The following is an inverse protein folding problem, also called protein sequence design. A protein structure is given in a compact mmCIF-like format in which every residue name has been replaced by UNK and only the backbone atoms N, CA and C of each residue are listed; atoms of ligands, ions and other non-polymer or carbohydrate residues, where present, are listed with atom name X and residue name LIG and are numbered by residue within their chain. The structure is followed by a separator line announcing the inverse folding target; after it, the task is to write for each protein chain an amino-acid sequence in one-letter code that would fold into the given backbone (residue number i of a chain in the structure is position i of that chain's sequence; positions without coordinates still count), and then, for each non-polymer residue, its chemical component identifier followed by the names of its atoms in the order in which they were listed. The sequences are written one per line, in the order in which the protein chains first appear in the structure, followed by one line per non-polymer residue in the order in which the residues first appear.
data_IF_799715181114
#
_entry.id   IF_799715181114
#
_cell.length_a   1.000
_cell.length_b   1.000
_cell.length_c   1.000
_cell.angle_alpha   90.00
_cell.angle_beta   90.00
_cell.angle_gamma   90.00
#
_symmetry.space_group_name_H-M   'P 1'
#
loop_
_entity.id
_entity.type
_entity.pdbx_description
1 polymer ?
#
# COMPACT_ATOMS: atom_id res chain seq x y z
N UNK A 1 -19.98 13.55 34.64
CA UNK A 1 -20.07 12.68 33.57
C UNK A 1 -18.31 12.56 33.79
N UNK A 2 -17.63 11.61 34.45
CA UNK A 2 -16.40 11.60 34.54
C UNK A 2 -16.24 11.43 33.37
N UNK A 3 -15.37 12.50 31.66
CA UNK A 3 -14.30 12.01 30.45
C UNK A 3 -14.04 10.82 30.75
N UNK A 4 -14.06 9.61 30.43
CA UNK A 4 -12.94 8.60 30.20
C UNK A 4 -11.40 8.94 29.77
N UNK A 5 -10.92 9.61 31.15
CA UNK A 5 -9.20 10.01 30.23
C UNK A 5 -8.38 9.04 29.93
N UNK A 6 -9.25 7.73 29.51
CA UNK A 6 -8.20 6.84 28.96
C UNK A 6 -8.02 6.33 27.43
N UNK A 7 -8.88 6.81 26.84
CA UNK A 7 -9.08 6.81 25.08
C UNK A 7 -9.01 8.17 24.32
N UNK A 8 -7.40 8.69 24.14
CA UNK A 8 -7.07 9.37 23.67
C UNK A 8 -7.22 9.32 22.42
N UNK A 9 -6.37 8.19 21.93
CA UNK A 9 -6.48 7.95 20.48
C UNK A 9 -7.00 6.81 20.02
N UNK A 10 -7.73 7.10 18.77
CA UNK A 10 -8.31 5.90 17.92
C UNK A 10 -7.75 6.01 16.27
N UNK A 11 -6.88 4.69 15.80
CA UNK A 11 -6.23 4.48 14.49
C UNK A 11 -7.01 3.55 13.58
N UNK A 12 -7.08 4.34 12.58
CA UNK A 12 -8.39 3.47 11.51
C UNK A 12 -7.38 3.71 10.24
N UNK A 13 -7.09 2.20 9.61
CA UNK A 13 -6.98 1.83 8.20
C UNK A 13 -8.34 1.95 7.72
N UNK A 14 -8.36 2.52 6.21
CA UNK A 14 -9.12 2.50 5.14
C UNK A 14 -8.92 2.42 3.97
N UNK A 15 -9.47 1.65 3.09
CA UNK A 15 -9.19 0.96 1.68
C UNK A 15 -9.53 2.55 0.96
N UNK A 16 -9.00 3.63 1.06
CA UNK A 16 -9.28 4.92 0.51
C UNK A 16 -8.43 5.59 0.66
N UNK A 17 -7.99 7.13 -0.16
CA UNK A 17 -7.17 8.15 -0.38
C UNK A 17 -7.54 8.94 0.68
N UNK A 18 -5.89 9.05 1.87
CA UNK A 18 -6.35 9.67 3.27
C UNK A 18 -5.17 10.94 2.85
N UNK A 19 -5.56 12.05 3.17
CA UNK A 19 -5.24 13.35 2.88
C UNK A 19 -5.12 13.85 4.08
N UNK A 20 -3.98 14.83 5.23
CA UNK A 20 -4.39 15.22 6.17
C UNK A 20 -5.56 14.85 7.07
N UNK A 21 -5.33 13.46 6.96
CA UNK A 21 -6.33 13.18 8.52
C UNK A 21 -7.52 13.03 8.05
N UNK A 22 -8.10 13.17 6.51
CA UNK A 22 -9.29 12.70 5.69
C UNK A 22 -9.65 12.05 4.67
N UNK A 23 -10.64 11.52 4.70
CA UNK A 23 -10.33 10.73 3.33
C UNK A 23 -11.44 11.32 2.16
N UNK A 24 -10.01 11.52 1.37
CA UNK A 24 -10.47 12.29 -0.07
C UNK A 24 -11.43 11.41 -1.06
N UNK A 25 -12.52 12.48 -1.40
CA UNK A 25 -13.50 12.21 -2.31
C UNK A 25 -14.36 11.41 -1.70
N UNK A 26 -14.51 11.80 -0.02
CA UNK A 26 -15.87 10.94 0.54
C UNK A 26 -17.31 11.94 1.59
N UNK A 27 -17.68 12.07 1.74
CA UNK A 27 -18.58 13.00 2.64
C UNK A 27 -18.42 12.40 4.08
N UNK A 28 -17.32 11.73 4.67
CA UNK A 28 -16.88 11.15 5.75
C UNK A 28 -16.45 12.67 6.67
N UNK A 29 -17.23 13.45 7.27
CA UNK A 29 -16.17 14.57 8.21
C UNK A 29 -15.25 13.93 8.69
N UNK A 30 -14.26 15.01 8.81
CA UNK A 30 -13.18 14.06 9.91
C UNK A 30 -13.59 14.24 10.64
N UNK A 31 -13.03 13.01 11.65
CA UNK A 31 -13.34 12.76 13.03
C UNK A 31 -12.24 13.14 13.71
N UNK A 32 -12.16 14.24 13.99
CA UNK A 32 -10.74 14.92 14.89
C UNK A 32 -9.92 14.11 15.50
N UNK A 33 -10.59 13.30 16.22
CA UNK A 33 -10.07 12.61 17.40
C UNK A 33 -9.31 11.42 16.86
N UNK A 34 -9.92 10.97 15.67
CA UNK A 34 -9.17 9.30 15.07
C UNK A 34 -7.86 9.80 13.58
N UNK A 35 -7.05 9.04 13.53
CA UNK A 35 -5.94 8.83 13.16
C UNK A 35 -6.63 7.99 12.00
N UNK A 36 -6.66 8.59 10.76
CA UNK A 36 -6.51 7.53 9.18
C UNK A 36 -5.44 7.35 8.76
N UNK A 37 -5.28 5.90 8.18
CA UNK A 37 -4.22 5.77 7.10
C UNK A 37 -4.99 5.10 6.11
N UNK A 38 -4.78 4.87 4.66
CA UNK A 38 -4.69 3.89 4.00
C UNK A 38 -4.67 2.50 4.22
N UNK A 39 -4.94 1.63 4.23
CA UNK A 39 -4.94 0.45 4.62
C UNK A 39 -2.96 -0.22 4.30
N UNK A 40 -2.97 -0.34 2.84
CA UNK A 40 -1.85 -0.84 2.51
C UNK A 40 -0.87 -0.06 2.79
N UNK A 41 -0.63 1.04 3.06
CA UNK A 41 -0.08 2.05 3.54
C UNK A 41 0.53 1.85 5.24
N UNK A 42 -0.66 1.28 5.83
CA UNK A 42 -0.46 1.14 6.82
C UNK A 42 -0.16 0.08 7.38
N UNK A 43 -0.52 -1.31 6.66
CA UNK A 43 0.38 -2.31 6.33
C UNK A 43 2.00 -2.37 5.83
N UNK A 44 2.15 -1.48 4.78
CA UNK A 44 4.01 -1.64 4.28
C UNK A 44 4.45 -0.56 5.63
N UNK A 45 3.70 0.21 6.36
CA UNK A 45 4.50 1.07 7.48
C UNK A 45 4.21 -0.13 8.74
N UNK A 46 3.65 -1.07 9.20
CA UNK A 46 3.54 -1.52 9.93
C UNK A 46 5.00 -2.89 10.01
N UNK A 47 4.98 -3.42 8.36
CA UNK A 47 6.03 -4.10 7.60
C UNK A 47 7.48 -3.79 8.46
N UNK A 48 7.75 -2.36 8.00
CA UNK A 48 9.02 -2.13 8.38
C UNK A 48 9.43 -1.48 10.04
N UNK A 49 8.05 -1.38 10.82
CA UNK A 49 8.46 -0.94 11.74
C UNK A 49 9.26 -2.71 12.50
N UNK A 50 8.88 -3.78 12.05
CA UNK A 50 9.29 -4.99 12.24
C UNK A 50 10.75 -5.20 11.33
N UNK A 51 10.90 -4.51 10.40
CA UNK A 51 11.82 -5.17 9.36
C UNK A 51 13.10 -4.54 9.02
N UNK A 52 12.76 -2.97 9.13
CA UNK A 52 13.44 -1.83 8.30
C UNK A 52 14.35 -2.08 7.33
N UNK A 53 13.07 -2.10 6.19
CA UNK A 53 13.99 -2.75 5.03
C UNK A 53 12.76 -1.69 4.15
N UNK A 54 13.59 -1.22 2.49
CA UNK A 54 13.00 -0.51 1.25
C UNK A 54 12.21 -1.35 0.99
N UNK A 55 10.70 -1.37 0.82
CA UNK A 55 9.73 -2.13 0.28
C UNK A 55 8.67 -1.72 -0.13
N UNK A 56 7.99 -2.74 -0.99
CA UNK A 56 6.80 -1.90 -2.01
C UNK A 56 5.71 -3.14 -1.37
N UNK A 57 4.94 -3.00 -1.05
CA UNK A 57 2.97 -3.59 -0.49
C UNK A 57 2.66 -3.49 -2.27
N UNK A 58 2.18 -4.76 -2.63
CA UNK A 58 1.53 -4.39 -4.33
C UNK A 58 -0.19 -5.18 -3.89
N UNK A 59 -1.19 -4.16 -3.27
CA UNK A 59 -2.21 -5.20 -3.15
C UNK A 59 -2.96 -4.91 -4.81
N UNK A 60 -3.43 -6.39 -5.07
CA UNK A 60 -4.66 -6.56 -6.22
C UNK A 60 -6.27 -7.53 -5.32
N UNK A 61 -6.93 -6.18 -5.21
CA UNK A 61 -8.20 -6.52 -4.28
C UNK A 61 -9.20 -7.26 -5.34
N UNK A 62 -9.95 -7.79 -5.33
CA UNK A 62 -11.03 -8.12 -6.36
C UNK A 62 -12.28 -6.85 -6.97
N UNK A 63 -12.91 -5.78 -5.89
CA UNK A 63 -13.55 -5.18 -6.26
C UNK A 63 -13.14 -3.42 -6.35
N UNK A 64 -11.82 -3.19 -6.44
CA UNK A 64 -11.15 -2.29 -6.47
C UNK A 64 -9.97 -2.29 -7.06
N UNK A 65 -9.38 -0.89 -7.81
CA UNK A 65 -8.35 -0.77 -8.22
C UNK A 65 -6.83 -1.29 -7.71
N UNK A 66 -5.62 -1.58 -8.05
CA UNK A 66 -4.48 -1.85 -7.46
C UNK A 66 -3.78 -0.96 -6.62
N UNK A 67 -3.25 -0.73 -5.24
CA UNK A 67 -3.00 0.09 -4.47
C UNK A 67 -1.51 -0.26 -4.12
N UNK A 68 -0.51 0.54 -3.75
CA UNK A 68 0.70 0.38 -3.41
C UNK A 68 0.88 1.26 -1.93
N UNK A 69 1.69 0.47 -0.58
CA UNK A 69 1.94 1.46 0.40
C UNK A 69 3.64 1.06 -0.13
N UNK A 70 4.28 2.12 0.52
CA UNK A 70 6.03 2.01 -0.04
C UNK A 70 6.56 2.77 1.41
N UNK A 71 7.60 1.69 1.26
CA UNK A 71 8.83 2.41 2.22
C UNK A 71 10.14 2.99 1.70
N UNK A 72 10.77 3.95 1.89
CA UNK A 72 12.05 4.04 1.96
C UNK A 72 12.77 4.79 2.37
N UNK A 73 13.98 4.23 2.97
CA UNK A 73 14.75 4.90 3.58
C UNK A 73 14.09 4.81 5.38
N UNK A 74 13.34 4.04 5.93
CA UNK A 74 12.74 3.42 6.83
C UNK A 74 11.38 5.09 6.83
N UNK A 75 10.73 5.59 6.14
CA UNK A 75 9.97 6.33 5.73
C UNK A 75 8.53 5.97 4.80
N UNK A 76 7.78 6.08 5.24
CA UNK A 76 6.46 5.96 4.42
C UNK A 76 6.21 7.11 3.31
N UNK A 77 6.04 6.57 2.20
CA UNK A 77 5.93 7.31 1.26
C UNK A 77 4.07 7.59 0.63
N UNK A 78 4.11 8.92 1.66
CA UNK A 78 2.69 9.24 1.76
C UNK A 78 2.39 10.31 -0.14
N UNK A 79 3.45 11.24 0.14
CA UNK A 79 3.47 12.37 -1.01
C UNK A 79 3.00 13.30 -0.05
N UNK A 80 2.48 14.80 -0.51
CA UNK A 80 2.16 15.77 0.04
C UNK A 80 0.74 15.66 0.25
N UNK A 81 0.14 14.91 -0.49
CA UNK A 81 -1.76 14.68 -0.50
C UNK A 81 -2.17 13.55 -0.48
N UNK A 82 -1.09 12.52 -0.27
CA UNK A 82 -1.29 11.37 -0.13
C UNK A 82 -2.02 10.12 -0.87
N UNK A 83 -1.45 11.07 -2.12
CA UNK A 83 -1.88 10.29 -3.23
C UNK A 83 -0.74 9.38 -3.93
N UNK A 84 0.62 9.04 -3.46
CA UNK A 84 1.59 8.47 -3.56
C UNK A 84 1.12 7.08 -3.43
N UNK A 85 1.07 5.67 -4.49
CA UNK A 85 0.45 4.42 -4.50
C UNK A 85 -0.40 4.20 -5.03
N UNK A 86 -1.29 5.33 -5.08
CA UNK A 86 -2.44 5.36 -5.76
C UNK A 86 -2.27 4.56 -7.18
N UNK A 87 -1.34 3.32 -7.16
CA UNK A 87 -1.28 2.77 -8.83
C UNK A 87 -2.59 2.91 -9.86
N UNK A 88 -3.75 2.78 -9.21
CA UNK A 88 -5.08 2.86 -9.97
C UNK A 88 -4.77 4.59 -10.97
N UNK A 89 -4.61 5.14 -10.55
CA UNK A 89 -4.89 6.90 -11.13
C UNK A 89 -3.77 6.68 -12.07
N UNK A 90 -2.74 5.73 -12.25
CA UNK A 90 -1.63 6.03 -13.51
C UNK A 90 -2.04 5.66 -14.87
N UNK A 91 -2.29 6.94 -15.67
CA UNK A 91 -2.38 7.30 -16.64
C UNK A 91 -2.53 5.90 -18.22
N UNK A 92 -0.95 5.36 -18.00
CA UNK A 92 -0.72 4.83 -18.95
C UNK A 92 -1.57 3.35 -18.70
N UNK A 93 -2.47 3.22 -18.07
CA UNK A 93 -3.48 1.97 -17.72
C UNK A 93 -5.08 2.23 -17.67
N UNK A 94 -5.07 2.52 -19.32
CA UNK A 94 -6.58 2.59 -19.88
C UNK A 94 -7.43 1.76 -18.89
N UNK A 95 -6.67 -0.09 -19.07
CA UNK A 95 -7.63 -0.57 -17.83
C UNK A 95 -8.15 -0.46 -16.54
N UNK A 96 -7.23 0.38 -15.83
CA UNK A 96 -7.62 0.51 -14.67
C UNK A 96 -8.70 1.59 -14.19
N UNK A 97 -9.19 2.40 -15.28
CA UNK A 97 -10.11 3.85 -15.27
C UNK A 97 -11.60 3.04 -15.63
N UNK A 98 -11.56 1.90 -16.35
CA UNK A 98 -12.67 1.14 -16.48
C UNK A 98 -13.70 0.24 -15.20
N UNK A 99 -12.50 0.17 -14.02
CA UNK A 99 -12.98 -0.97 -12.70
C UNK A 99 -13.00 -1.95 -13.43
N UNK A 100 -12.84 -2.72 -14.57
CA UNK A 100 -12.59 -4.15 -15.48
C UNK A 100 -10.74 -4.19 -15.02
N UNK A 101 -10.30 -4.27 -13.87
CA UNK A 101 -9.01 -5.19 -13.90
C UNK A 101 -9.49 -6.24 -14.01
N UNK A 102 -8.94 -6.47 -15.33
CA UNK A 102 -9.86 -8.19 -15.70
C UNK A 102 -8.07 -8.25 -15.20
N UNK A 103 -8.16 -9.44 -14.39
CA UNK A 103 -6.64 -10.68 -13.53
C UNK A 103 -6.06 -11.11 -15.01
N UNK A 104 -5.61 -10.12 -16.01
CA UNK A 104 -4.84 -10.28 -17.31
C UNK A 104 -3.20 -10.07 -16.41
N UNK A 105 -2.63 -11.41 -15.82
CA UNK A 105 -1.24 -11.79 -15.53
C UNK A 105 -0.22 -10.12 -16.44
N UNK A 106 -0.58 -10.16 -17.85
CA UNK A 106 -0.16 -8.89 -18.13
C UNK A 106 -0.12 -7.56 -17.70
N UNK A 107 -1.09 -7.22 -17.22
CA UNK A 107 -1.66 -6.17 -16.65
C UNK A 107 -1.11 -5.95 -15.18
N UNK A 108 -0.92 -7.12 -14.51
CA UNK A 108 -0.07 -6.58 -13.24
C UNK A 108 1.32 -6.50 -13.65
N UNK A 109 2.21 -7.60 -14.70
CA UNK A 109 3.54 -7.51 -15.04
C UNK A 109 3.83 -5.86 -15.05
N UNK A 110 3.11 -5.07 -15.93
CA UNK A 110 3.20 -4.17 -16.24
C UNK A 110 2.75 -2.59 -15.12
N UNK A 111 2.12 -3.12 -14.08
CA UNK A 111 1.99 -2.32 -12.78
C UNK A 111 2.98 -2.87 -12.07
N UNK A 112 3.67 -4.01 -11.88
CA UNK A 112 5.29 -3.73 -11.12
C UNK A 112 6.19 -3.73 -11.79
N UNK A 113 6.34 -4.15 -12.96
CA UNK A 113 7.67 -3.05 -14.01
C UNK A 113 7.50 -1.88 -13.91
N UNK A 114 6.18 -0.55 -13.56
CA UNK A 114 6.12 0.39 -13.41
C UNK A 114 6.73 0.52 -12.34
N UNK A 115 6.03 0.28 -11.06
CA UNK A 115 7.10 0.01 -9.86
C UNK A 115 8.59 -0.07 -9.09
N UNK A 116 8.57 -1.29 -9.87
CA UNK A 116 10.21 -1.22 -9.73
C UNK A 116 10.60 -0.12 -10.28
N UNK A 117 10.56 0.25 -11.70
CA UNK A 117 10.96 1.45 -12.30
C UNK A 117 11.29 2.93 -11.28
N UNK A 118 10.02 3.45 -10.35
CA UNK A 118 9.72 4.57 -10.33
C UNK A 118 10.35 4.28 -8.63
N UNK A 119 10.11 3.14 -8.37
CA UNK A 119 11.28 3.34 -6.38
C UNK A 119 11.90 2.30 -6.60
N UNK A 120 12.23 1.36 -7.40
CA UNK A 120 14.14 0.38 -7.05
C UNK A 120 13.53 -0.06 -5.44
N UNK A 121 12.65 -0.70 -5.37
CA UNK A 121 12.48 -1.50 -4.16
C UNK A 121 13.22 -2.56 -4.01
N UNK A 122 14.00 -2.92 -2.86
CA UNK A 122 15.04 -4.04 -2.32
C UNK A 122 14.08 -5.43 -2.40
N UNK A 123 12.88 -4.90 -2.24
CA UNK A 123 11.20 -6.02 -2.13
C UNK A 123 10.15 -5.85 -2.37
N UNK A 124 9.04 -6.63 -3.65
CA UNK A 124 8.31 -6.40 -3.36
C UNK A 124 7.62 -7.68 -2.82
N UNK A 125 6.45 -6.71 -2.11
CA UNK A 125 5.31 -7.94 -1.55
C UNK A 125 4.20 -7.64 -1.97
N UNK A 126 3.41 -8.95 -2.44
CA UNK A 126 2.18 -9.15 -3.49
C UNK A 126 1.12 -9.54 -2.10
N UNK A 127 -0.46 -9.11 -2.64
CA UNK A 127 -1.20 -9.79 -1.71
C UNK A 127 -2.49 -9.01 -2.23
N UNK A 128 -4.15 -9.75 -1.55
CA UNK A 128 -4.85 -9.53 -2.11
C UNK A 128 -5.76 -10.80 -2.95
N UNK A 129 -6.71 -10.55 -3.88
CA UNK A 129 -7.69 -11.68 -3.94
C UNK A 129 -7.21 -11.99 -5.59
N UNK A 130 -6.57 -11.00 -6.27
CA UNK A 130 -6.31 -11.56 -7.48
C UNK A 130 -5.22 -11.45 -8.02
N UNK A 131 -4.05 -11.98 -7.25
CA UNK A 131 -2.86 -12.35 -7.37
C UNK A 131 -2.51 -13.20 -6.59
N UNK A 132 -1.48 -14.30 -6.25
CA UNK A 132 -1.44 -15.61 -5.91
C UNK A 132 -0.03 -15.98 -5.98
N UNK A 133 0.66 -16.51 -4.99
CA UNK A 133 2.08 -17.01 -4.63
C UNK A 133 2.25 -17.72 -6.20
N UNK A 134 2.01 -18.25 -7.17
CA UNK A 134 1.95 -19.12 -8.29
C UNK A 134 2.31 -18.23 -9.47
N UNK A 135 1.87 -17.01 -9.30
CA UNK A 135 1.86 -16.48 -10.31
C UNK A 135 3.37 -15.29 -10.08
N UNK A 136 3.95 -15.64 -9.03
CA UNK A 136 5.41 -14.36 -8.91
C UNK A 136 6.45 -15.27 -10.13
N UNK A 137 6.30 -16.56 -10.41
CA UNK A 137 7.09 -16.94 -11.60
C UNK A 137 6.88 -15.85 -13.10
N UNK A 138 5.80 -16.16 -12.70
CA UNK A 138 4.80 -15.61 -14.32
C UNK A 138 5.76 -13.91 -14.41
N UNK A 139 5.43 -13.38 -13.15
CA UNK A 139 6.21 -11.85 -12.93
C UNK A 139 7.21 -11.95 -13.00
N UNK A 140 8.05 -12.34 -12.22
CA UNK A 140 9.59 -12.61 -12.42
C UNK A 140 9.92 -12.32 -13.85
N UNK A 141 8.99 -13.58 -14.40
CA UNK A 141 9.85 -13.86 -15.97
C UNK A 141 9.05 -12.84 -16.80
N UNK A 142 8.18 -12.44 -16.82
CA UNK A 142 7.49 -11.32 -17.64
C UNK A 142 8.19 -9.67 -17.39
N UNK A 143 8.50 -9.28 -16.23
CA UNK A 143 8.96 -8.15 -15.90
C UNK A 143 10.18 -7.81 -16.65
N UNK A 144 11.28 -9.00 -16.93
CA UNK A 144 12.36 -7.96 -17.63
C UNK A 144 11.86 -7.76 -19.19
N UNK A 145 11.04 -7.76 -19.67
CA UNK A 145 10.62 -7.44 -21.07
C UNK A 145 10.26 -5.84 -20.72
N UNK A 146 10.63 -5.34 -19.51
CA UNK A 146 10.04 -3.79 -19.71
C UNK A 146 11.02 -3.15 -18.41
N UNK A 147 11.87 -4.11 -17.56
CA UNK A 147 12.65 -3.46 -16.67
C UNK A 147 14.05 -4.38 -17.34
N UNK A 148 15.54 -4.09 -17.37
CA UNK A 148 16.83 -4.86 -17.31
C UNK A 148 16.51 -5.81 -15.73
N UNK A 149 16.76 -7.02 -16.24
CA UNK A 149 16.82 -8.03 -15.53
C UNK A 149 17.41 -7.69 -13.42
N UNK A 150 18.57 -6.79 -13.61
CA UNK A 150 19.72 -6.81 -13.20
C UNK A 150 18.44 -5.78 -11.99
N UNK A 151 18.00 -4.90 -12.22
CA UNK A 151 17.29 -4.45 -11.19
C UNK A 151 15.67 -5.00 -10.83
N UNK A 152 16.13 -6.19 -11.39
CA UNK A 152 14.58 -7.13 -10.57
C UNK A 152 14.71 -7.43 -8.65
N UNK A 153 13.93 -6.41 -7.86
CA UNK A 153 13.73 -6.83 -6.66
C UNK A 153 13.21 -8.01 -6.50
N UNK A 154 13.83 -8.89 -5.21
CA UNK A 154 12.53 -10.12 -4.56
C UNK A 154 11.24 -9.95 -4.51
N UNK A 155 10.56 -11.19 -5.06
CA UNK A 155 9.14 -10.85 -4.97
C UNK A 155 8.86 -11.89 -3.67
N UNK A 156 7.75 -11.35 -3.28
CA UNK A 156 7.10 -12.12 -2.50
C UNK A 156 5.65 -12.58 -1.74
N UNK A 157 5.30 -13.35 -1.84
CA UNK A 157 3.31 -13.29 -1.73
C UNK A 157 3.20 -13.53 -0.08
N UNK A 158 2.26 -12.47 0.50
CA UNK A 158 1.92 -12.54 1.40
C UNK A 158 0.51 -12.65 1.37
N UNK A 159 -0.06 -13.71 2.12
CA UNK A 159 -1.82 -14.20 1.91
C UNK A 159 -2.05 -13.10 3.43
N UNK A 160 -1.65 -13.15 4.46
CA UNK A 160 -2.04 -13.06 5.87
C UNK A 160 -1.12 -11.66 6.03
N UNK A 161 -2.02 -10.34 6.09
CA UNK A 161 -1.52 -9.02 6.51
C UNK A 161 -1.87 -8.73 7.57
N UNK A 162 -2.48 -9.25 8.53
CA UNK A 162 -3.20 -8.63 9.96
C UNK A 162 -2.15 -8.10 10.78
N UNK A 163 -1.21 -8.87 11.12
CA UNK A 163 0.04 -8.76 12.17
C UNK A 163 0.25 -7.24 11.53
N UNK A 164 0.97 -6.65 10.37
CA UNK A 164 1.47 -5.85 10.06
C UNK A 164 0.34 -4.48 9.77
N UNK A 165 -0.90 -5.30 9.29
CA UNK A 165 -1.54 -3.72 9.55
C UNK A 165 -2.01 -3.16 11.22
N UNK A 166 -1.99 -4.30 12.15
CA UNK A 166 -2.18 -3.64 13.19
C UNK A 166 -0.75 -2.84 13.92
N UNK A 167 0.25 -3.52 13.71
CA UNK A 167 1.35 -2.84 13.94
C UNK A 167 1.48 -1.43 13.34
N UNK A 168 1.37 -1.14 12.05
CA UNK A 168 1.06 -0.21 11.37
C UNK A 168 -0.09 1.01 12.44
N UNK A 169 -1.45 0.30 12.84
CA UNK A 169 -2.00 1.38 13.62
C UNK A 169 -1.70 1.77 15.08
N UNK A 170 -0.87 0.59 15.45
CA UNK A 170 -0.22 0.98 16.71
C UNK A 170 0.50 1.98 16.87
N UNK A 171 2.00 2.17 15.44
CA UNK A 171 3.08 2.96 15.33
C UNK A 171 2.90 4.23 14.90
N UNK A 172 1.22 4.44 14.29
CA UNK A 172 0.82 5.95 14.11
C UNK A 172 0.26 6.43 15.67
N UNK A 173 -0.21 5.62 16.33
CA UNK A 173 -0.60 6.42 17.58
C UNK A 173 0.69 6.57 18.74
N UNK A 174 1.62 5.82 18.53
CA UNK A 174 2.99 6.03 19.35
C UNK A 174 3.59 6.50 18.92
N UNK A 175 3.67 7.15 17.88
CA UNK A 175 4.02 8.70 16.71
C UNK A 175 3.11 9.52 17.34
N UNK A 176 1.95 9.34 17.67
CA UNK A 176 1.25 10.87 17.67
C UNK A 176 1.47 11.77 19.34
N UNK A 177 1.70 10.76 19.93
CA UNK A 177 1.88 10.71 21.41
C UNK A 177 3.16 11.07 21.42
N UNK A 178 4.52 10.72 20.85
CA UNK A 178 5.18 11.47 20.76
C UNK A 178 5.73 12.39 20.75
N UNK A 179 4.84 13.71 19.64
CA UNK A 179 5.08 14.87 19.38
C UNK A 179 3.74 15.95 20.24
#
# INVERSE_FOLDING_TARGET
IEEDKYLQYISLGLPAIISNNQVIESDIDSLKEILLMNDIKCIAYGYNQMHHQNVCFLTFPKDSGPGCGMILDNQLIDGNNGIAGEVAYVPLFDFLKKREFGNSLENIIQVVATTIVMYNPHLLIFTGENIKEDDLEAIQKGCPNYVPIHFMPSLKYQENCEDYYFQGLESQIIQRIQL
#
